data_IF_799668456538
#
_entry.id   IF_799668456538
#
_cell.length_a   1.000
_cell.length_b   1.000
_cell.length_c   1.000
_cell.angle_alpha   90.00
_cell.angle_beta   90.00
_cell.angle_gamma   90.00
#
_symmetry.space_group_name_H-M   'P 1'
#
loop_
_entity.id
_entity.type
_entity.pdbx_description
1 polymer ?
#
# COMPACT_ATOMS: atom_id res chain seq x y z
N UNK A 1 14.29 -4.99 20.10
CA UNK A 1 14.11 -4.06 18.83
C UNK A 1 13.46 -2.86 18.54
N UNK A 2 14.44 -2.08 17.74
CA UNK A 2 14.10 -0.38 17.56
C UNK A 2 12.27 -0.53 17.63
N UNK A 3 11.96 0.77 18.19
CA UNK A 3 10.70 0.95 18.02
C UNK A 3 10.17 1.28 16.48
N UNK A 4 10.77 1.97 15.88
CA UNK A 4 10.70 2.13 14.48
C UNK A 4 10.14 0.79 13.91
N UNK A 5 10.96 -0.07 13.73
CA UNK A 5 10.97 -1.49 13.45
C UNK A 5 9.75 -2.53 13.73
N UNK A 6 9.33 -2.28 15.34
CA UNK A 6 8.10 -2.62 15.83
C UNK A 6 7.21 -2.37 14.97
N UNK A 7 7.12 -0.63 14.61
CA UNK A 7 6.16 0.17 14.19
C UNK A 7 5.95 -0.68 12.59
N UNK A 8 6.77 -0.35 11.85
CA UNK A 8 6.78 -1.24 10.56
C UNK A 8 5.89 -2.70 10.35
N UNK A 9 6.56 -3.25 11.29
CA UNK A 9 5.84 -4.57 11.57
C UNK A 9 4.58 -4.87 11.66
N UNK A 10 3.80 -3.96 12.77
CA UNK A 10 2.34 -3.96 13.23
C UNK A 10 1.87 -3.29 12.06
N UNK A 11 2.50 -2.23 10.96
CA UNK A 11 1.85 -1.60 9.81
C UNK A 11 1.49 -2.64 8.80
N UNK A 12 2.92 -3.42 8.79
CA UNK A 12 2.99 -4.48 7.80
C UNK A 12 1.93 -6.20 7.61
N UNK A 13 1.27 -5.81 8.83
CA UNK A 13 0.70 -6.86 9.74
C UNK A 13 -1.10 -6.39 9.72
N UNK A 14 -0.62 -5.23 9.73
CA UNK A 14 -2.43 -4.20 9.12
C UNK A 14 -2.43 -4.11 7.46
N UNK A 15 -1.51 -3.78 6.69
CA UNK A 15 -1.62 -4.00 5.48
C UNK A 15 -1.93 -5.53 5.03
N UNK A 16 -1.54 -6.66 5.25
CA UNK A 16 -1.81 -8.08 5.08
C UNK A 16 -3.03 -8.38 5.44
N UNK A 17 -3.73 -8.12 6.61
CA UNK A 17 -5.04 -7.72 7.20
C UNK A 17 -6.07 -7.16 6.24
N UNK A 18 -5.57 -6.00 5.40
CA UNK A 18 -6.03 -4.89 4.97
C UNK A 18 -6.29 -5.74 3.11
N UNK A 19 -5.19 -5.94 2.94
CA UNK A 19 -5.03 -7.13 1.21
C UNK A 19 -6.42 -8.64 1.15
N UNK A 20 -6.02 -8.97 2.45
CA UNK A 20 -7.00 -10.28 3.06
C UNK A 20 -8.88 -9.79 2.85
N UNK A 21 -8.75 -9.10 3.28
CA UNK A 21 -9.78 -8.18 3.02
C UNK A 21 -10.46 -7.24 1.67
N UNK A 22 -9.60 -6.72 1.07
CA UNK A 22 -9.78 -6.52 0.17
C UNK A 22 -9.69 -7.73 -1.20
N UNK A 23 -9.29 -8.75 -0.67
CA UNK A 23 -9.36 -9.92 -1.66
C UNK A 23 -10.81 -10.95 -1.59
N UNK A 24 -11.34 -10.47 -0.06
CA UNK A 24 -12.86 -10.73 0.41
C UNK A 24 -13.80 -9.99 -0.46
N UNK A 25 -13.44 -8.81 -0.41
CA UNK A 25 -14.31 -7.97 -1.52
C UNK A 25 -14.17 -8.15 -2.76
N UNK A 26 -13.29 -8.58 -3.55
CA UNK A 26 -13.45 -9.14 -4.78
C UNK A 26 -13.95 -10.14 -4.95
N UNK A 27 -13.89 -11.24 -4.13
CA UNK A 27 -14.31 -12.34 -4.29
C UNK A 27 -15.82 -11.75 -4.68
N UNK A 28 -16.38 -10.98 -3.48
CA UNK A 28 -17.92 -10.96 -3.34
C UNK A 28 -18.72 -9.97 -4.60
N UNK A 29 -17.59 -9.61 -5.06
CA UNK A 29 -18.30 -9.21 -6.48
C UNK A 29 -18.35 -7.85 -6.53
N UNK A 30 -17.40 -7.20 -5.45
CA UNK A 30 -17.20 -6.13 -4.92
C UNK A 30 -16.71 -5.10 -6.55
N UNK A 31 -17.22 -4.29 -7.20
CA UNK A 31 -16.26 -3.35 -7.76
C UNK A 31 -15.18 -2.69 -7.14
N UNK A 32 -13.76 -2.37 -7.72
CA UNK A 32 -12.78 -1.52 -6.95
C UNK A 32 -12.75 -0.28 -6.74
N UNK A 33 -13.43 0.34 -7.65
CA UNK A 33 -13.37 1.97 -7.44
C UNK A 33 -14.63 2.39 -6.19
N UNK A 34 -15.67 1.77 -6.37
CA UNK A 34 -17.19 1.77 -5.89
C UNK A 34 -16.12 1.31 -4.19
N UNK A 35 -15.49 0.71 -3.70
CA UNK A 35 -14.89 -0.01 -2.53
C UNK A 35 -13.98 1.34 -2.06
N UNK A 36 -12.46 1.47 -2.86
CA UNK A 36 -11.80 2.56 -3.01
C UNK A 36 -12.34 4.37 -2.76
N UNK A 37 -13.79 4.41 -2.90
CA UNK A 37 -14.57 5.36 -2.75
C UNK A 37 -15.23 5.42 -1.31
N UNK A 38 -15.46 4.34 -1.13
CA UNK A 38 -16.82 3.94 0.35
C UNK A 38 -15.64 4.12 1.59
N UNK A 39 -14.08 2.90 1.24
CA UNK A 39 -13.21 2.92 1.76
C UNK A 39 -12.64 4.55 2.37
N UNK A 40 -12.58 5.81 1.85
CA UNK A 40 -12.33 6.94 1.58
C UNK A 40 -13.35 7.21 2.95
N UNK A 41 -14.26 7.18 2.68
CA UNK A 41 -15.60 7.92 3.56
C UNK A 41 -15.80 7.52 4.92
N UNK A 42 -15.42 6.07 5.54
CA UNK A 42 -15.02 5.64 6.47
C UNK A 42 -13.68 6.30 6.71
N UNK A 43 -12.81 6.03 6.17
CA UNK A 43 -11.38 6.10 6.54
C UNK A 43 -10.85 7.42 6.81
N UNK A 44 -11.34 8.82 6.18
CA UNK A 44 -11.38 10.57 6.45
C UNK A 44 -11.76 10.30 8.16
N UNK A 45 -13.18 10.03 8.01
CA UNK A 45 -13.67 10.88 9.34
C UNK A 45 -12.98 9.61 10.58
N UNK A 46 -12.41 8.48 9.94
CA UNK A 46 -11.80 7.87 11.34
C UNK A 46 -10.08 8.47 11.69
N UNK A 47 -9.74 8.78 10.78
CA UNK A 47 -8.42 9.75 10.78
C UNK A 47 -8.46 10.59 11.68
N UNK A 48 -9.81 11.27 11.21
CA UNK A 48 -9.50 12.91 11.73
C UNK A 48 -9.74 12.55 13.03
N UNK A 49 -11.17 12.04 13.71
CA UNK A 49 -11.19 11.74 15.12
C UNK A 49 -10.49 11.21 15.58
N UNK A 50 -9.47 10.20 15.08
CA UNK A 50 -8.26 9.45 15.81
C UNK A 50 -7.45 10.67 15.89
N UNK A 51 -6.96 11.46 15.04
CA UNK A 51 -5.77 12.31 15.44
C UNK A 51 -6.43 14.03 16.62
N UNK A 52 -7.64 14.37 16.43
CA UNK A 52 -8.41 15.13 17.51
C UNK A 52 -8.65 14.44 18.64
N UNK A 53 -9.02 12.98 18.72
CA UNK A 53 -8.69 12.42 19.87
C UNK A 53 -7.25 12.46 20.95
N UNK A 54 -6.40 12.51 20.31
CA UNK A 54 -5.15 11.82 20.88
C UNK A 54 -4.31 13.45 20.68
N UNK A 55 -4.98 14.29 20.33
CA UNK A 55 -4.96 15.90 20.37
C UNK A 55 -3.01 16.19 19.05
N UNK A 56 -3.34 15.14 17.95
CA UNK A 56 -2.33 15.01 17.49
C UNK A 56 -2.14 15.73 15.97
N UNK A 57 -3.40 16.64 15.82
CA UNK A 57 -4.13 17.37 14.55
C UNK A 57 -3.60 18.55 14.62
N UNK A 58 -1.81 19.11 13.80
CA UNK A 58 -1.41 20.49 13.63
C UNK A 58 -1.47 21.16 12.51
N UNK A 59 -2.19 21.90 12.08
CA UNK A 59 -2.34 22.65 11.15
C UNK A 59 -1.14 23.63 10.71
N UNK A 60 -0.37 22.98 10.28
CA UNK A 60 1.09 23.55 9.55
C UNK A 60 1.32 23.27 8.10
N UNK A 61 2.35 24.05 7.48
CA UNK A 61 2.58 23.74 6.11
C UNK A 61 3.27 22.47 5.88
N UNK A 62 4.07 21.47 6.43
CA UNK A 62 4.68 20.74 6.40
C UNK A 62 3.45 19.73 6.23
N UNK A 63 2.07 19.55 6.82
CA UNK A 63 0.95 18.81 6.39
C UNK A 63 0.57 18.63 5.18
N UNK A 64 1.15 19.60 4.11
CA UNK A 64 0.60 20.00 2.96
C UNK A 64 1.45 18.55 2.02
N UNK A 65 2.47 18.03 2.42
CA UNK A 65 3.05 16.90 2.09
C UNK A 65 1.87 15.96 1.97
N UNK A 66 1.06 15.61 3.25
CA UNK A 66 0.19 14.41 3.18
C UNK A 66 -0.50 14.98 2.35
N UNK A 67 -1.19 15.92 1.50
CA UNK A 67 -2.19 16.45 0.69
C UNK A 67 -1.45 15.81 -1.02
N UNK A 68 -0.56 16.20 -1.09
CA UNK A 68 0.58 15.43 -1.98
C UNK A 68 0.50 14.12 -2.03
N UNK A 69 1.21 13.65 -1.03
CA UNK A 69 1.07 12.06 -0.86
C UNK A 69 -0.11 11.03 -1.13
N UNK A 70 -1.61 11.70 -0.46
CA UNK A 70 -3.16 11.69 -0.99
C UNK A 70 -3.22 12.02 -2.50
N UNK A 71 -3.00 12.60 -3.20
CA UNK A 71 -2.54 12.80 -4.65
C UNK A 71 -2.04 11.56 -5.32
N UNK A 72 -1.01 11.22 -5.29
CA UNK A 72 0.05 10.17 -5.70
C UNK A 72 -1.09 9.23 -5.22
N UNK A 73 -1.44 8.81 -4.24
CA UNK A 73 -1.81 7.42 -3.66
C UNK A 73 -3.07 7.54 -4.63
N UNK A 74 -3.93 8.53 -4.72
CA UNK A 74 -5.21 8.45 -5.44
C UNK A 74 -4.83 8.01 -7.09
N UNK A 75 -3.55 8.60 -8.01
CA UNK A 75 -3.18 8.47 -8.96
C UNK A 75 -2.82 6.47 -9.08
N UNK A 76 -2.56 6.43 -8.21
CA UNK A 76 -1.64 5.03 -7.98
C UNK A 76 -2.96 4.18 -8.14
N UNK A 77 -3.94 4.58 -7.64
CA UNK A 77 -5.14 3.19 -7.18
C UNK A 77 -6.07 3.34 -8.48
N UNK A 78 -5.84 4.83 -8.90
CA UNK A 78 -6.82 4.64 -10.50
C UNK A 78 -6.11 3.98 -11.34
N UNK A 79 -4.87 4.14 -11.55
CA UNK A 79 -4.35 3.51 -12.71
C UNK A 79 -4.19 2.30 -12.28
N UNK A 80 -3.78 1.53 -10.93
CA UNK A 80 -3.73 0.49 -11.11
C UNK A 80 -5.06 -0.59 -11.10
N UNK A 81 -6.34 -0.11 -10.53
CA UNK A 81 -7.66 -0.83 -10.61
C UNK A 81 -7.85 -0.81 -12.34
N UNK A 82 -7.12 0.44 -13.09
CA UNK A 82 -7.77 0.20 -14.68
C UNK A 82 -7.08 -0.92 -15.38
N UNK A 83 -5.40 -1.10 -14.75
CA UNK A 83 -4.59 -2.10 -15.30
C UNK A 83 -5.16 -3.70 -15.56
N UNK A 84 -5.85 -3.61 -14.03
CA UNK A 84 -6.23 -5.04 -13.69
C UNK A 84 -7.37 -5.22 -14.75
N UNK A 85 -8.19 -3.64 -14.93
CA UNK A 85 -9.69 -4.15 -15.88
C UNK A 85 -8.85 -4.93 -17.10
N UNK A 86 -7.66 -4.46 -17.59
CA UNK A 86 -6.91 -5.02 -19.14
C UNK A 86 -6.47 -5.69 -19.17
N UNK A 87 -5.19 -6.07 -17.82
CA UNK A 87 -4.28 -7.43 -17.97
C UNK A 87 -4.31 -8.61 -16.51
N UNK A 88 -3.59 -9.07 -16.67
CA UNK A 88 -3.51 -10.28 -15.48
C UNK A 88 -3.44 -9.81 -14.34
N UNK A 89 -4.57 -9.61 -13.68
CA UNK A 89 -4.27 -9.33 -11.88
C UNK A 89 -2.97 -10.14 -11.42
N UNK A 90 -2.82 -11.31 -11.60
CA UNK A 90 -1.27 -11.32 -10.74
C UNK A 90 -0.06 -10.67 -11.27
N UNK A 91 -0.27 -10.62 -12.97
CA UNK A 91 1.31 -9.65 -13.16
C UNK A 91 1.29 -8.39 -12.28
N UNK A 92 -0.33 -7.49 -12.59
CA UNK A 92 0.22 -6.18 -12.26
C UNK A 92 0.16 -5.97 -10.76
N UNK A 93 -0.92 -7.30 -9.70
CA UNK A 93 -0.59 -6.95 -8.61
C UNK A 93 0.68 -7.27 -8.17
N UNK A 94 1.91 -7.61 -8.62
CA UNK A 94 3.07 -8.38 -8.51
C UNK A 94 4.28 -6.76 -8.76
N UNK A 95 4.06 -6.29 -9.90
CA UNK A 95 4.42 -4.90 -10.66
C UNK A 95 3.88 -4.11 -9.46
N UNK A 96 2.83 -3.81 -9.29
CA UNK A 96 2.31 -2.46 -7.94
C UNK A 96 3.11 -2.84 -6.86
N UNK A 97 3.37 -4.44 -6.19
CA UNK A 97 4.12 -4.39 -5.06
C UNK A 97 5.43 -3.76 -5.16
N UNK A 98 6.44 -3.52 -6.03
CA UNK A 98 7.43 -3.22 -6.23
C UNK A 98 7.56 -1.34 -5.95
N UNK A 99 6.17 -0.93 -5.24
CA UNK A 99 6.00 0.56 -5.18
C UNK A 99 7.06 1.13 -4.01
N UNK A 100 7.82 -0.41 -3.11
CA UNK A 100 8.86 0.27 -2.05
C UNK A 100 10.27 0.31 -2.56
N UNK A 101 10.20 -0.30 -3.93
CA UNK A 101 11.71 -0.09 -4.35
C UNK A 101 11.29 1.67 -4.78
N UNK A 102 10.47 2.13 -5.80
CA UNK A 102 10.49 3.81 -5.62
C UNK A 102 10.44 4.46 -4.50
N UNK A 103 9.98 3.66 -3.76
CA UNK A 103 10.35 4.78 -2.34
C UNK A 103 11.86 4.45 -1.76
N UNK A 104 12.37 3.45 -2.15
CA UNK A 104 13.89 3.35 -1.51
C UNK A 104 14.83 4.55 -2.45
N UNK A 105 14.79 4.13 -4.10
CA UNK A 105 15.07 4.87 -4.72
C UNK A 105 15.13 6.43 -4.53
N UNK A 106 14.13 6.90 -4.45
CA UNK A 106 13.64 8.80 -4.69
C UNK A 106 14.08 8.76 -2.92
N UNK A 107 14.49 8.03 -2.03
CA UNK A 107 14.71 8.50 -0.48
C UNK A 107 16.36 8.57 -0.86
N UNK A 108 16.94 7.48 -0.99
CA UNK A 108 18.55 6.84 -1.20
C UNK A 108 18.71 8.40 -1.93
N UNK A 109 18.30 8.70 -3.07
CA UNK A 109 18.95 9.49 -4.39
C UNK A 109 18.59 11.39 -4.18
N UNK A 110 17.51 11.49 -3.30
CA UNK A 110 17.26 12.98 -3.03
C UNK A 110 17.18 13.09 -1.50
N UNK A 111 17.05 12.07 -0.82
CA UNK A 111 17.05 12.46 0.61
C UNK A 111 18.52 12.01 1.28
N UNK A 112 19.14 11.33 0.63
CA UNK A 112 20.69 11.01 1.26
C UNK A 112 20.62 10.14 1.98
N UNK A 113 19.83 8.98 2.07
CA UNK A 113 19.90 7.84 2.93
C UNK A 113 20.67 6.83 2.38
N UNK A 114 21.65 6.69 3.85
CA UNK A 114 22.64 5.04 3.42
C UNK A 114 22.54 4.48 2.50
N UNK A 115 23.03 3.93 1.36
CA UNK A 115 22.12 2.23 0.59
C UNK A 115 23.78 1.38 1.67
N UNK A 116 23.54 0.82 2.30
CA UNK A 116 24.38 -0.34 2.75
C UNK A 116 24.65 -1.75 1.98
N UNK A 117 25.05 -2.76 1.83
CA UNK A 117 25.06 -3.51 1.74
C UNK A 117 24.05 -4.66 1.97
N UNK A 118 24.02 -4.67 3.28
CA UNK A 118 23.01 -5.55 4.21
C UNK A 118 21.15 -4.53 3.73
N UNK A 119 21.11 -3.29 3.29
CA UNK A 119 19.98 -2.97 2.82
C UNK A 119 19.81 -3.37 1.34
N UNK A 120 20.91 -3.26 0.50
CA UNK A 120 20.89 -4.10 -0.56
C UNK A 120 20.27 -5.50 -0.93
N UNK A 121 21.29 -6.49 0.61
CA UNK A 121 20.51 -7.86 0.34
C UNK A 121 18.86 -7.58 0.72
N UNK A 122 18.76 -7.39 1.65
CA UNK A 122 17.38 -6.99 2.16
C UNK A 122 16.38 -6.82 1.41
N UNK A 123 16.51 -6.11 0.39
CA UNK A 123 15.42 -5.80 -0.73
C UNK A 123 15.90 -6.66 -1.98
N UNK A 124 17.10 -7.33 -2.13
CA UNK A 124 16.71 -8.45 -2.99
C UNK A 124 16.08 -9.28 -2.89
N UNK A 125 16.11 -9.83 -1.18
CA UNK A 125 15.25 -11.05 -0.89
C UNK A 125 13.90 -10.35 -0.56
N UNK A 126 13.42 -9.43 -0.75
CA UNK A 126 12.22 -8.76 -0.61
C UNK A 126 11.24 -8.86 -2.24
N UNK A 127 12.29 -8.35 -2.73
CA UNK A 127 11.65 -9.08 -4.43
C UNK A 127 11.68 -9.90 -4.43
N UNK A 128 12.79 -11.24 -4.23
CA UNK A 128 12.31 -12.73 -4.47
C UNK A 128 11.45 -12.81 -3.80
N UNK A 129 11.35 -12.73 -2.37
CA UNK A 129 9.67 -13.09 -1.94
C UNK A 129 8.68 -12.59 -2.85
N UNK A 130 8.30 -11.38 -3.02
CA UNK A 130 7.20 -10.98 -3.67
C UNK A 130 6.85 -11.58 -4.91
N UNK A 131 8.43 -11.74 -5.92
CA UNK A 131 8.35 -12.70 -7.05
C UNK A 131 7.25 -14.33 -6.64
N UNK A 132 7.69 -15.05 -5.40
CA UNK A 132 7.95 -16.35 -5.02
C UNK A 132 6.03 -16.19 -5.11
N UNK A 133 5.90 -15.12 -4.06
CA UNK A 133 4.93 -15.36 -3.67
C UNK A 133 3.39 -15.09 -4.34
N UNK A 134 3.72 -13.86 -5.38
CA UNK A 134 2.31 -13.45 -6.16
C UNK A 134 3.06 -13.48 -7.91
N UNK A 135 3.97 -13.92 -8.17
CA UNK A 135 4.45 -14.33 -9.69
C UNK A 135 3.87 -15.56 -10.08
N UNK A 136 3.86 -16.28 -9.28
CA UNK A 136 3.63 -17.94 -9.35
C UNK A 136 2.44 -18.24 -9.75
N UNK A 137 1.47 -17.20 -10.06
CA UNK A 137 0.07 -17.55 -11.53
C UNK A 137 -0.09 -16.88 -12.82
N UNK A 138 1.00 -16.88 -13.26
CA UNK A 138 1.30 -16.10 -15.12
C UNK A 138 0.09 -16.82 -15.49
N UNK A 139 -1.08 -16.67 -15.71
CA UNK A 139 -2.02 -16.54 -16.93
C UNK A 139 -1.79 -16.01 -17.55
N UNK A 140 -1.23 -16.96 -18.94
CA UNK A 140 -1.12 -16.80 -20.48
C UNK A 140 -2.53 -16.36 -20.63
N UNK A 141 -2.91 -15.18 -20.58
CA UNK A 141 -4.03 -14.66 -21.24
C UNK A 141 -3.38 -14.10 -22.73
N UNK A 142 -4.02 -14.73 -24.17
CA UNK A 142 -3.66 -14.18 -24.97
C UNK A 142 -4.34 -13.01 -25.22
N UNK A 143 -3.93 -11.68 -24.68
CA UNK A 143 -4.69 -10.62 -24.80
C UNK A 143 -3.82 -9.99 -25.94
N UNK A 144 -4.55 -9.07 -26.98
CA UNK A 144 -3.77 -8.32 -28.03
C UNK A 144 -2.70 -7.88 -27.50
N UNK A 145 -1.56 -7.33 -28.17
CA UNK A 145 0.14 -7.57 -27.75
C UNK A 145 -0.63 -5.57 -27.35
N UNK A 146 -1.42 -4.69 -27.76
CA UNK A 146 -1.55 -3.52 -27.26
C UNK A 146 -2.47 -3.20 -26.20
N UNK A 147 -3.45 -4.14 -26.26
CA UNK A 147 -4.09 -3.95 -24.81
C UNK A 147 -2.71 -4.07 -22.89
N UNK A 148 -2.03 -5.67 -24.14
CA UNK A 148 -1.04 -5.60 -22.66
C UNK A 148 -0.57 -4.62 -22.34
N UNK A 149 0.83 -4.03 -23.75
CA UNK A 149 1.32 -2.97 -23.44
C UNK A 149 0.88 -1.53 -22.60
N UNK A 150 -0.80 -1.53 -22.74
CA UNK A 150 -1.24 -0.61 -22.42
C UNK A 150 -1.66 -0.62 -20.84
N UNK A 151 -2.02 -2.07 -20.50
CA UNK A 151 -1.76 -2.81 -18.91
C UNK A 151 -0.74 -2.34 -18.38
N UNK A 152 0.45 -2.34 -18.73
CA UNK A 152 1.70 -2.72 -18.51
C UNK A 152 2.08 -1.18 -18.02
N UNK A 153 1.97 -0.07 -18.85
CA UNK A 153 1.76 1.03 -18.89
C UNK A 153 1.40 2.26 -17.33
N UNK A 154 -0.20 1.80 -17.29
CA UNK A 154 -0.76 1.71 -16.38
C UNK A 154 -0.75 1.18 -14.83
N UNK A 155 0.03 0.25 -15.17
CA UNK A 155 0.54 -0.11 -13.62
C UNK A 155 1.76 0.27 -13.09
N UNK A 156 2.97 0.53 -13.97
CA UNK A 156 4.09 0.98 -14.14
C UNK A 156 3.81 2.53 -13.66
N UNK A 157 3.15 3.09 -14.04
CA UNK A 157 2.10 4.87 -13.48
C UNK A 157 2.22 4.56 -12.21
N UNK A 158 0.62 3.75 -11.60
CA UNK A 158 0.16 3.34 -11.05
C UNK A 158 1.69 2.71 -9.20
N UNK A 159 2.83 2.32 -9.81
CA UNK A 159 3.88 1.54 -8.84
C UNK A 159 4.68 2.74 -8.66
N UNK A 160 5.22 4.03 -9.84
CA UNK A 160 5.68 5.23 -9.17
C UNK A 160 5.00 5.94 -8.29
N UNK A 161 3.81 6.30 -8.70
CA UNK A 161 2.98 6.94 -8.09
C UNK A 161 3.03 6.52 -6.53
N UNK A 162 2.50 5.40 -6.57
CA UNK A 162 2.57 5.15 -4.91
C UNK A 162 3.42 5.15 -4.41
N UNK A 163 4.91 4.39 -4.85
CA UNK A 163 5.82 4.87 -4.81
C UNK A 163 6.68 6.16 -4.00
N UNK A 164 6.40 7.09 -4.92
CA UNK A 164 6.10 8.92 -4.43
C UNK A 164 5.45 9.13 -3.51
N UNK A 165 3.92 8.60 -3.60
CA UNK A 165 3.62 8.89 -2.44
C UNK A 165 4.45 8.83 -0.67
N UNK A 166 4.92 7.64 -0.71
CA UNK A 166 5.67 7.45 0.38
C UNK A 166 6.80 8.13 0.74
N UNK A 167 7.40 8.61 0.02
CA UNK A 167 8.60 9.65 -0.43
C UNK A 167 7.79 10.96 0.16
N UNK A 168 7.14 11.59 -0.44
CA UNK A 168 6.34 12.69 0.14
C UNK A 168 5.56 12.63 1.74
N UNK A 169 5.34 11.49 2.30
CA UNK A 169 5.04 11.17 3.64
C UNK A 169 6.94 11.27 4.55
N UNK A 170 7.62 10.86 3.75
CA UNK A 170 8.83 10.87 4.30
C UNK A 170 9.56 12.74 4.39
N UNK A 171 9.23 12.89 3.20
CA UNK A 171 9.32 14.83 3.15
C UNK A 171 8.64 15.00 4.37
N UNK A 172 7.91 15.15 4.26
CA UNK A 172 6.50 15.71 5.45
C UNK A 172 6.99 15.65 6.50
N UNK A 173 7.39 14.50 7.14
CA UNK A 173 8.17 13.68 8.74
C UNK A 173 9.19 14.57 8.76
N UNK A 174 10.14 14.54 7.88
CA UNK A 174 11.52 15.72 7.95
C UNK A 174 11.41 17.05 7.70
N UNK A 175 10.52 17.81 7.75
CA UNK A 175 10.27 19.34 7.96
C UNK A 175 9.28 19.16 9.32
N UNK A 176 9.02 18.28 10.06
CA UNK A 176 8.24 18.14 11.22
C UNK A 176 6.94 18.00 10.92
N UNK A 177 6.02 17.31 10.29
CA UNK A 177 4.69 17.60 10.00
C UNK A 177 4.52 16.26 11.49
N UNK A 178 3.47 16.22 11.71
CA UNK A 178 3.24 15.07 12.46
C UNK A 178 2.22 14.25 11.73
N UNK A 179 3.08 12.52 11.93
CA UNK A 179 2.04 11.55 11.59
C UNK A 179 0.52 11.83 11.15
N UNK A 180 -0.02 11.76 11.88
CA UNK A 180 -1.02 11.90 12.21
C UNK A 180 -1.88 13.02 11.25
N UNK A 181 -1.21 14.22 11.11
CA UNK A 181 -1.67 15.16 10.26
C UNK A 181 -1.32 14.39 9.02
N UNK A 182 -0.15 14.26 8.41
CA UNK A 182 0.17 13.84 7.26
C UNK A 182 -1.06 12.84 6.62
N UNK A 183 -1.65 11.72 7.48
CA UNK A 183 -2.31 10.81 7.11
C UNK A 183 -4.03 11.85 7.52
N UNK A 184 -4.95 12.74 8.00
CA UNK A 184 -5.78 13.75 7.59
C UNK A 184 -5.49 14.33 6.33
N UNK A 185 -4.59 15.03 5.94
CA UNK A 185 -4.03 15.74 4.57
C UNK A 185 -4.31 14.84 3.85
N UNK A 186 -3.44 13.36 3.62
CA UNK A 186 -3.91 12.70 2.55
C UNK A 186 -5.38 12.22 2.47
N UNK A 187 -6.22 11.88 3.23
CA UNK A 187 -7.36 11.33 3.52
C UNK A 187 -8.41 12.61 2.98
N UNK A 188 -8.51 13.71 3.57
CA UNK A 188 -8.80 15.07 2.88
C UNK A 188 -8.98 15.37 1.11
N UNK A 189 -7.80 14.84 0.91
CA UNK A 189 -7.48 14.77 -0.45
C UNK A 189 -7.72 13.79 -1.27
N UNK A 190 -7.65 12.42 -1.03
CA UNK A 190 -8.08 11.43 -1.75
C UNK A 190 -9.33 11.38 -1.89
N UNK A 191 -10.56 11.73 -0.81
CA UNK A 191 -11.50 10.98 -0.63
C UNK A 191 -12.40 11.61 -1.44
N UNK A 192 -12.56 12.79 -1.36
CA UNK A 192 -13.31 13.70 -2.58
C UNK A 192 -12.62 13.36 -4.28
N UNK A 193 -11.30 13.23 -4.33
CA UNK A 193 -10.98 12.85 -5.67
C UNK A 193 -11.59 11.02 -6.32
N UNK A 194 -11.41 10.57 -5.05
CA UNK A 194 -12.01 9.32 -5.58
C UNK A 194 -13.62 9.36 -5.68
N UNK A 195 -14.14 9.80 -5.00
CA UNK A 195 -15.55 10.04 -5.06
C UNK A 195 -15.97 11.12 -6.30
N UNK A 196 -15.21 11.91 -6.79
CA UNK A 196 -15.41 12.57 -7.91
C UNK A 196 -15.50 11.70 -9.46
N UNK A 197 -14.07 10.73 -9.22
CA UNK A 197 -14.34 9.89 -10.42
C UNK A 197 -15.49 8.62 -10.46
N UNK A 198 -16.10 7.65 -9.12
CA UNK A 198 -17.05 6.96 -9.58
C UNK A 198 -18.23 8.20 -9.67
N UNK A 199 -18.29 9.51 -9.42
CA UNK A 199 -19.18 10.05 -9.74
C UNK A 199 -19.86 10.13 -11.19
N UNK A 200 -18.58 10.80 -11.88
CA UNK A 200 -18.46 11.00 -13.53
C UNK A 200 -18.57 9.54 -14.42
N UNK A 201 -18.07 8.40 -13.39
CA UNK A 201 -18.33 7.28 -14.27
C UNK A 201 -20.00 6.56 -14.29
N UNK A 202 -20.27 6.62 -12.79
CA UNK A 202 -21.81 6.40 -12.81
C UNK A 202 -22.85 6.97 -13.00
N UNK A 203 -22.53 8.48 -12.63
CA UNK A 203 -23.48 8.82 -12.36
C UNK A 203 -24.37 8.90 -10.97
N UNK A 204 -23.60 7.98 -10.24
CA UNK A 204 -24.71 7.44 -8.82
C UNK A 204 -23.95 7.16 -8.08
N UNK A 205 -23.78 7.73 -6.82
CA UNK A 205 -22.98 7.51 -5.57
C UNK A 205 -23.50 6.29 -4.35
N UNK A 206 -23.96 5.58 -5.08
CA UNK A 206 -24.96 4.78 -4.40
C UNK A 206 -24.52 3.10 -4.23
N UNK A 207 -22.83 2.61 -4.05
CA UNK A 207 -22.63 1.46 -3.74
C UNK A 207 -22.91 0.55 -3.04
N UNK A 208 -23.14 -1.15 -3.40
CA UNK A 208 -24.16 -2.06 -2.80
C UNK A 208 -23.68 -1.95 -1.08
N UNK A 209 -24.67 -2.14 -0.64
CA UNK A 209 -24.64 -2.27 0.93
C UNK A 209 -23.65 -2.92 1.40
N UNK A 210 -23.15 -4.18 0.75
CA UNK A 210 -22.30 -5.35 1.21
C UNK A 210 -21.09 -4.32 1.09
N UNK A 211 -20.53 -3.60 0.37
CA UNK A 211 -19.30 -2.85 0.00
C UNK A 211 -19.23 -1.50 1.20
N UNK A 212 -20.38 -1.34 2.00
CA UNK A 212 -20.38 -0.55 3.02
C UNK A 212 -19.25 -1.53 4.23
N UNK A 213 -19.81 -2.68 4.46
CA UNK A 213 -19.33 -3.81 5.46
C UNK A 213 -17.49 -3.86 5.42
N UNK A 214 -17.73 -4.20 4.02
CA UNK A 214 -16.25 -4.24 3.87
C UNK A 214 -15.05 -3.20 3.80
N UNK A 215 -15.51 -2.19 3.40
CA UNK A 215 -14.66 -0.94 3.21
C UNK A 215 -14.76 0.20 4.57
N UNK A 216 -15.71 -0.56 5.30
CA UNK A 216 -15.66 -0.12 6.96
C UNK A 216 -14.49 -0.81 7.59
N UNK A 217 -14.61 -1.95 7.58
CA UNK A 217 -13.92 -2.96 8.07
C UNK A 217 -12.25 -2.82 7.87
N UNK A 218 -11.99 -2.39 6.68
CA UNK A 218 -10.59 -1.96 5.62
C UNK A 218 -10.21 -0.73 6.21
N UNK A 219 -11.15 -0.01 6.13
CA UNK A 219 -10.84 1.61 6.74
C UNK A 219 -9.62 1.86 7.74
N UNK A 220 -10.73 0.98 8.76
CA UNK A 220 -10.42 0.59 10.14
C UNK A 220 -8.86 0.26 10.30
N UNK A 221 -8.77 -1.04 9.54
CA UNK A 221 -7.64 -1.57 9.63
C UNK A 221 -6.51 -0.76 9.27
N UNK A 222 -6.53 0.01 7.75
CA UNK A 222 -6.10 1.07 7.15
C UNK A 222 -5.59 1.92 8.23
N UNK A 223 -6.37 2.53 8.77
CA UNK A 223 -6.10 3.54 9.66
C UNK A 223 -4.82 2.78 10.92
N UNK A 224 -5.13 1.76 11.44
CA UNK A 224 -3.59 1.49 12.16
C UNK A 224 -2.63 0.98 11.19
N UNK A 225 -2.72 0.16 9.90
CA UNK A 225 -1.62 0.19 9.19
C UNK A 225 -0.90 2.17 8.38
N UNK A 226 -1.47 2.61 8.43
CA UNK A 226 -1.18 4.44 7.96
C UNK A 226 -0.10 4.91 9.29
N UNK A 227 -1.07 4.95 10.38
CA UNK A 227 -0.57 5.36 11.30
C UNK A 227 1.00 4.85 11.87
N UNK A 228 1.10 3.43 11.99
CA UNK A 228 2.01 2.89 12.38
C UNK A 228 2.99 3.31 11.62
N UNK A 229 2.82 3.08 9.86
CA UNK A 229 3.74 3.03 9.13
C UNK A 229 4.50 4.06 9.22
N UNK A 230 3.97 5.75 9.40
CA UNK A 230 4.15 7.23 9.13
C UNK A 230 4.68 7.44 10.54
N UNK A 231 4.56 6.97 11.73
CA UNK A 231 5.31 6.88 13.22
C UNK A 231 6.72 5.91 13.10
N UNK A 232 6.76 4.85 12.17
CA UNK A 232 7.75 4.04 11.57
C UNK A 232 8.71 5.15 11.32
N UNK A 233 8.21 5.59 10.16
CA UNK A 233 9.32 6.37 9.26
C UNK A 233 9.80 7.46 9.91
N UNK A 234 8.78 8.40 10.71
CA UNK A 234 9.18 9.30 11.67
C UNK A 234 10.20 9.23 12.46
N UNK A 235 10.62 7.71 13.21
CA UNK A 235 11.54 7.53 14.09
C UNK A 235 12.81 6.95 13.25
N UNK A 236 12.88 6.80 11.73
CA UNK A 236 14.07 5.89 11.10
C UNK A 236 13.64 5.87 9.97
N UNK A 237 14.63 5.35 8.98
CA UNK A 237 15.15 5.27 7.29
C UNK A 237 14.07 4.89 6.84
N UNK A 238 13.83 5.71 6.10
CA UNK A 238 12.28 4.80 4.78
C UNK A 238 12.77 4.05 4.30
N UNK A 239 14.29 3.65 3.67
CA UNK A 239 14.80 2.95 3.01
C UNK A 239 14.64 1.68 3.63
N UNK A 240 14.11 1.00 4.63
CA UNK A 240 14.46 0.60 5.21
C UNK A 240 13.03 0.23 6.11
N UNK A 241 12.28 1.12 6.48
CA UNK A 241 10.85 0.53 7.25
C UNK A 241 10.03 0.94 6.17
N UNK A 242 9.61 1.10 4.91
CA UNK A 242 8.60 1.14 4.02
C UNK A 242 8.70 -0.40 3.69
N UNK A 243 10.20 -0.66 2.78
CA UNK A 243 9.99 -2.16 2.72
C UNK A 243 9.64 -3.08 3.93
N UNK A 244 9.48 -3.22 4.55
CA UNK A 244 9.76 -3.99 6.04
C UNK A 244 7.70 -3.99 5.94
N UNK A 245 7.14 -2.81 5.76
CA UNK A 245 5.56 -2.54 6.24
C UNK A 245 4.70 -2.78 4.79
N UNK A 246 5.80 -2.23 4.13
CA UNK A 246 4.77 -2.86 2.34
C UNK A 246 4.48 -4.65 2.43
N UNK A 247 5.64 -5.71 3.37
CA UNK A 247 6.02 -6.60 3.07
C UNK A 247 4.21 -7.33 3.10
N UNK A 248 3.14 -6.94 3.66
CA UNK A 248 1.71 -7.40 3.72
C UNK A 248 1.37 -8.63 3.41
N UNK A 249 1.77 -8.85 2.03
CA UNK A 249 1.58 -9.79 1.42
C UNK A 249 1.65 -10.98 2.06
N UNK A 250 2.83 -11.08 2.72
CA UNK A 250 3.54 -12.04 3.59
C UNK A 250 2.37 -12.51 4.56
N UNK A 251 1.59 -11.82 4.82
CA UNK A 251 0.08 -12.01 6.18
C UNK A 251 -0.62 -12.63 5.30
N UNK A 252 -1.02 -11.35 4.61
CA UNK A 252 -2.52 -12.02 3.66
C UNK A 252 -2.13 -13.39 2.84
N UNK A 253 -0.96 -13.78 2.30
CA UNK A 253 -0.46 -15.06 1.51
C UNK A 253 -0.68 -16.22 3.09
N UNK A 254 -0.50 -16.03 4.50
CA UNK A 254 -0.38 -16.72 5.58
C UNK A 254 -1.76 -17.25 5.87
N UNK A 255 -2.56 -15.63 5.55
CA UNK A 255 -4.33 -15.88 5.83
C UNK A 255 -4.91 -17.37 4.71
N UNK A 256 -4.77 -16.43 3.82
CA UNK A 256 -5.20 -17.77 2.37
C UNK A 256 -4.66 -18.82 3.13
N UNK A 257 -3.73 -19.41 2.86
CA UNK A 257 -3.20 -20.88 3.66
C UNK A 257 -4.20 -21.06 4.94
N UNK A 258 -3.96 -20.71 6.14
CA UNK A 258 -4.57 -20.77 6.99
C UNK A 258 -5.96 -20.72 6.98
N UNK A 259 -6.70 -19.82 6.38
CA UNK A 259 -8.26 -19.38 6.68
C UNK A 259 -8.70 -19.84 5.28
N UNK A 260 -8.60 -19.51 4.17
CA UNK A 260 -8.84 -19.87 3.13
C UNK A 260 -8.67 -20.93 2.42
N UNK A 261 -7.95 -21.98 3.27
CA UNK A 261 -7.14 -23.52 3.12
C UNK A 261 -6.29 -23.12 1.81
N UNK A 262 -6.31 -22.21 0.73
CA UNK A 262 -5.25 -22.54 -0.04
C UNK A 262 -4.10 -23.91 0.43
N UNK A 263 -3.70 -24.51 -1.55
CA UNK A 263 -2.89 -25.49 -1.25
C UNK A 263 -1.17 -24.21 -1.29
N UNK A 264 -0.79 -25.45 -0.24
CA UNK A 264 0.47 -25.20 0.47
C UNK A 264 1.78 -25.36 -1.51
N UNK A 265 1.99 -24.43 -1.91
CA UNK A 265 3.15 -24.76 -2.90
C UNK A 265 4.47 -24.67 -2.66
N UNK A 266 5.70 -25.13 -3.18
CA UNK A 266 6.63 -25.09 -2.82
C UNK A 266 7.57 -23.64 -3.45
N UNK A 267 6.88 -22.83 -4.27
CA UNK A 267 7.11 -21.75 -4.05
C UNK A 267 6.73 -20.73 -3.41
N UNK A 268 5.40 -20.84 -2.83
CA UNK A 268 4.49 -20.11 -1.76
C UNK A 268 5.51 -20.47 -0.75
N UNK A 269 6.23 -21.82 0.23
CA UNK A 269 6.98 -22.03 1.36
C UNK A 269 8.49 -21.05 1.15
N UNK A 270 9.12 -21.29 -0.13
CA UNK A 270 10.07 -20.72 -0.80
C UNK A 270 10.24 -19.15 -0.46
N UNK A 271 9.00 -18.35 -0.73
CA UNK A 271 8.76 -17.10 -0.53
C UNK A 271 8.56 -16.84 0.66
N UNK A 272 8.12 -17.21 1.61
CA UNK A 272 7.76 -16.94 2.71
C UNK A 272 9.16 -17.18 3.49
N UNK A 273 9.79 -17.65 3.24
CA UNK A 273 11.55 -18.29 3.96
C UNK A 273 12.08 -16.75 3.31
N UNK A 274 11.98 -16.20 2.16
CA UNK A 274 12.99 -14.92 1.55
C UNK A 274 12.31 -13.85 1.98
N UNK A 275 11.01 -14.14 2.58
CA UNK A 275 10.36 -12.61 3.04
C UNK A 275 10.60 -12.64 4.86
N UNK A 276 10.82 -13.83 5.43
CA UNK A 276 11.61 -13.89 6.53
C UNK A 276 12.86 -13.65 6.50
N UNK A 277 13.63 -13.87 5.92
CA UNK A 277 15.13 -13.46 5.49
C UNK A 277 15.31 -12.10 5.40
N UNK A 278 14.31 -11.63 4.39
CA UNK A 278 14.36 -9.83 4.11
C UNK A 278 14.30 -9.30 5.16
N UNK A 279 13.15 -8.99 6.13
CA UNK A 279 12.56 -9.11 7.69
C UNK A 279 14.05 -8.68 8.61
N UNK A 280 14.37 -10.33 8.59
CA UNK A 280 15.16 -10.27 9.64
C UNK A 280 17.23 -9.09 9.17
N UNK A 281 17.20 -9.38 7.60
CA UNK A 281 18.30 -8.44 7.54
C UNK A 281 17.90 -7.03 7.40
N UNK A 282 16.75 -6.48 6.95
CA UNK A 282 16.16 -5.03 7.26
C UNK A 282 16.32 -4.60 8.45
N UNK A 283 15.43 -5.48 9.38
CA UNK A 283 15.68 -5.11 10.62
C UNK A 283 17.04 -4.86 11.37
N UNK A 284 17.92 -5.97 10.91
CA UNK A 284 19.46 -5.58 11.53
C UNK A 284 20.28 -4.95 10.81
N UNK A 285 19.71 -3.79 10.12
CA UNK A 285 20.58 -2.57 9.21
C UNK A 285 20.31 -1.41 9.36
#
# INVERSE_FOLDING_TARGET
MNQPIVYAIVAMVCYGLSDFIYKQAATAGIRADHFLMAQGWFFCPLVILYALATHTLVLDLAALWGSLAGAFIFIGFYYFIRSLAVGPVSTNASIFRLNFIVTVVLVVALLGEPLTLSKIAGLVLALLATWLLLGSRVSVNHAPDDARTHSLVQVAVATLAFGASNFFHTIGLRHGAVPETLAVAQAVLFTPLATVVVYFADRKLRPPPVTFKYSATAATVLLGATIFLLRSVAGGQASILVPIAQMGFVVAALLGIFILREHVTVHKVLGLVMALGALAVLAGS
#
